data_IF_409480417225
#
_entry.id   IF_409480417225
#
_cell.length_a   1.000
_cell.length_b   1.000
_cell.length_c   1.000
_cell.angle_alpha   90.00
_cell.angle_beta   90.00
_cell.angle_gamma   90.00
#
_symmetry.space_group_name_H-M   'P 1'
#
loop_
_entity.id
_entity.type
_entity.pdbx_description
1 polymer ?
#
# COMPACT_ATOMS: atom_id res chain seq x y z
N UNK A 1 22.29 1.13 -3.33
CA UNK A 1 20.57 1.02 -3.67
C UNK A 1 19.84 1.12 -2.71
N UNK A 2 18.96 1.63 -2.69
CA UNK A 2 17.18 1.00 -1.74
C UNK A 2 17.01 -0.12 -2.00
N UNK A 3 16.67 -0.53 -1.21
CA UNK A 3 15.73 -2.02 -1.25
C UNK A 3 14.51 -2.17 -2.27
N UNK A 4 13.87 -3.58 -2.97
CA UNK A 4 12.92 -2.86 -3.72
C UNK A 4 11.36 -2.17 -3.00
N UNK A 5 11.94 -2.70 -1.54
CA UNK A 5 10.54 -2.08 -1.09
C UNK A 5 10.72 -0.80 -0.31
N UNK A 6 12.12 -0.13 -0.10
CA UNK A 6 11.88 1.85 0.25
C UNK A 6 11.72 1.89 -1.41
N UNK A 7 12.16 1.38 -2.55
CA UNK A 7 11.73 2.32 -3.82
C UNK A 7 10.33 2.04 -3.95
N UNK A 8 10.11 0.86 -3.82
CA UNK A 8 8.16 1.07 -3.62
C UNK A 8 7.35 2.16 -3.07
N UNK A 9 7.43 2.75 -1.80
CA UNK A 9 7.49 3.22 -0.89
C UNK A 9 7.79 5.05 -1.76
N UNK A 10 8.94 5.00 -1.96
CA UNK A 10 9.14 6.46 -3.02
C UNK A 10 8.85 6.92 -4.08
N UNK A 11 8.39 5.51 -4.85
CA UNK A 11 7.36 5.73 -5.81
C UNK A 11 6.18 6.18 -5.81
N UNK A 12 5.46 5.18 -4.92
CA UNK A 12 4.12 6.04 -4.82
C UNK A 12 3.79 6.74 -4.00
N UNK A 13 4.99 7.75 -2.77
CA UNK A 13 4.90 8.53 -2.54
C UNK A 13 6.02 9.72 -3.28
N UNK A 14 5.38 10.21 -4.12
CA UNK A 14 6.71 11.46 -4.93
C UNK A 14 6.75 12.52 -4.02
N UNK A 15 5.43 13.12 -3.92
CA UNK A 15 5.09 14.37 -2.83
C UNK A 15 5.66 14.42 -1.90
N UNK A 16 6.52 15.64 -1.22
CA UNK A 16 7.26 15.75 0.15
C UNK A 16 6.01 15.55 0.90
N UNK A 17 4.77 16.42 0.69
CA UNK A 17 3.93 16.65 2.06
C UNK A 17 3.02 15.21 2.56
N UNK A 18 3.23 13.94 1.12
CA UNK A 18 2.44 13.12 1.70
C UNK A 18 3.26 11.60 2.20
N UNK A 19 4.34 11.82 1.43
CA UNK A 19 5.66 11.38 2.16
C UNK A 19 5.55 11.76 3.56
N UNK A 20 5.93 12.59 3.82
CA UNK A 20 5.94 13.07 5.41
C UNK A 20 4.42 12.72 6.25
N UNK A 21 3.32 12.79 5.60
CA UNK A 21 2.78 12.26 6.51
C UNK A 21 2.08 10.48 7.05
N UNK A 22 2.28 9.84 5.52
CA UNK A 22 2.44 8.52 5.61
C UNK A 22 3.51 7.69 5.95
N UNK A 23 5.14 7.93 5.41
CA UNK A 23 5.75 7.59 5.57
C UNK A 23 7.16 8.01 6.55
N UNK A 24 6.87 7.43 8.11
CA UNK A 24 7.72 7.82 8.91
C UNK A 24 9.09 7.24 8.79
N UNK A 25 10.11 7.50 9.54
CA UNK A 25 11.14 6.63 9.12
C UNK A 25 11.32 4.99 10.12
N UNK A 26 10.30 4.57 10.66
CA UNK A 26 9.86 3.68 11.01
C UNK A 26 9.11 2.49 10.07
N UNK A 27 8.52 2.91 8.95
CA UNK A 27 8.11 2.35 7.58
C UNK A 27 9.09 2.24 6.71
N UNK A 28 9.68 3.48 6.55
CA UNK A 28 10.90 3.17 5.52
C UNK A 28 11.91 2.23 5.87
N UNK A 29 12.12 2.30 7.16
CA UNK A 29 13.49 0.93 7.61
C UNK A 29 12.41 -0.58 8.05
N UNK A 30 11.26 -0.97 7.81
CA UNK A 30 10.72 -1.50 7.90
C UNK A 30 11.01 -3.08 8.00
N UNK A 31 11.52 -3.07 6.05
CA UNK A 31 12.05 -4.08 5.48
C UNK A 31 13.46 -4.99 6.13
N UNK A 32 14.41 -3.44 6.48
CA UNK A 32 15.20 -3.81 6.88
C UNK A 32 15.46 -4.45 8.19
N UNK A 33 14.37 -4.05 9.33
CA UNK A 33 14.09 -4.14 10.81
C UNK A 33 13.72 -5.67 10.54
N UNK A 34 12.26 -6.14 9.67
CA UNK A 34 12.12 -7.49 9.71
C UNK A 34 13.36 -8.11 8.96
N UNK A 35 14.03 -7.73 7.87
CA UNK A 35 15.41 -8.95 7.77
C UNK A 35 16.07 -9.47 8.74
N UNK A 36 16.42 -8.67 10.29
CA UNK A 36 17.13 -8.73 11.14
C UNK A 36 16.31 -8.84 12.16
N UNK A 37 15.52 -9.62 12.03
CA UNK A 37 14.23 -9.42 13.43
C UNK A 37 14.69 -10.91 13.52
N UNK A 38 14.52 -10.80 15.17
CA UNK A 38 14.60 -12.54 16.00
C UNK A 38 12.95 -13.47 15.91
N UNK A 39 13.37 -14.24 16.14
CA UNK A 39 12.10 -15.48 15.84
C UNK A 39 11.01 -14.89 16.78
N UNK A 40 11.06 -14.14 17.68
CA UNK A 40 9.90 -13.97 18.52
C UNK A 40 9.73 -12.39 18.19
N UNK A 41 10.51 -12.18 17.00
CA UNK A 41 9.22 -10.55 16.20
C UNK A 41 9.34 -10.68 14.96
N UNK A 42 9.67 -11.74 14.48
CA UNK A 42 9.32 -11.75 13.15
C UNK A 42 7.90 -11.67 12.25
N UNK A 43 7.13 -12.35 12.84
CA UNK A 43 5.47 -11.95 12.71
C UNK A 43 5.16 -10.62 12.64
N UNK A 44 5.66 -9.99 13.58
CA UNK A 44 5.54 -8.61 14.01
C UNK A 44 5.86 -7.74 13.01
N UNK A 45 7.43 -7.86 12.54
CA UNK A 45 8.05 -7.14 11.74
C UNK A 45 7.20 -7.85 10.46
N UNK A 46 6.78 -8.95 9.76
CA UNK A 46 6.49 -9.04 8.91
C UNK A 46 5.43 -8.23 8.40
N UNK A 47 4.60 -8.48 9.48
CA UNK A 47 3.20 -7.44 9.11
C UNK A 47 3.20 -6.10 9.22
N UNK A 48 4.76 -5.45 9.30
CA UNK A 48 4.47 -3.68 9.23
C UNK A 48 5.78 -3.47 7.96
N UNK A 49 5.81 -4.87 7.03
CA UNK A 49 6.09 -4.76 5.48
C UNK A 49 4.79 -4.90 4.74
N UNK A 50 4.28 -6.26 5.28
CA UNK A 50 2.79 -6.05 4.38
C UNK A 50 2.20 -5.23 4.64
N UNK A 51 1.98 -4.23 5.80
CA UNK A 51 1.03 -3.03 5.72
C UNK A 51 1.58 -1.36 4.80
N UNK A 52 3.26 -1.57 4.72
CA UNK A 52 3.91 -0.96 3.88
C UNK A 52 3.62 -1.02 2.49
N UNK A 53 3.74 -1.82 2.07
CA UNK A 53 3.43 -2.36 1.09
C UNK A 53 1.63 -2.04 0.08
N UNK A 54 0.95 -2.72 1.46
CA UNK A 54 -0.68 -2.58 1.05
C UNK A 54 -0.65 -1.08 0.91
N UNK A 55 -0.07 -0.45 1.77
CA UNK A 55 0.04 1.44 2.22
C UNK A 55 -0.12 1.72 0.53
N UNK A 56 1.53 1.61 -0.22
CA UNK A 56 1.93 1.95 -1.15
C UNK A 56 0.76 1.32 -2.16
N UNK A 57 0.44 0.41 -2.73
CA UNK A 57 -0.85 -0.10 -3.62
C UNK A 57 -2.12 0.62 -3.35
N UNK A 58 -2.84 1.10 -2.18
CA UNK A 58 -3.78 2.09 -1.86
C UNK A 58 -3.23 3.05 -2.57
N UNK A 59 -1.96 4.18 -2.29
CA UNK A 59 -1.74 5.39 -2.88
C UNK A 59 -1.57 5.43 -4.34
N UNK A 60 -0.92 4.32 -4.77
CA UNK A 60 -1.17 4.56 -6.63
C UNK A 60 -2.68 4.47 -6.92
N UNK A 61 -3.24 3.30 -6.35
CA UNK A 61 -4.28 3.22 -6.95
C UNK A 61 -5.16 4.64 -6.71
N UNK A 62 -5.22 5.63 -5.54
CA UNK A 62 -6.13 6.69 -5.12
C UNK A 62 -5.05 7.79 -6.15
N UNK A 63 -4.47 7.88 -6.49
CA UNK A 63 -3.59 8.47 -7.52
C UNK A 63 -4.14 8.13 -9.11
N UNK A 64 -4.50 6.89 -9.76
CA UNK A 64 -4.77 6.84 -10.61
C UNK A 64 -6.34 7.25 -10.90
N UNK A 65 -7.07 7.58 -9.94
CA UNK A 65 -8.58 8.45 -9.76
C UNK A 65 -8.85 8.46 -8.32
N UNK A 66 -10.24 9.48 -8.74
CA UNK A 66 -10.36 10.11 -6.47
C UNK A 66 -11.28 9.10 -6.36
N UNK A 67 -10.67 8.14 -6.03
CA UNK A 67 -11.00 6.82 -4.94
C UNK A 67 -11.36 7.11 -3.80
N UNK A 68 -11.88 7.56 -2.90
CA UNK A 68 -12.20 8.14 -1.79
C UNK A 68 -12.02 6.63 -1.04
N UNK A 69 -12.59 5.61 -1.21
CA UNK A 69 -12.55 4.13 -0.51
C UNK A 69 -10.66 3.96 -0.82
N UNK A 70 -10.52 4.18 -1.44
CA UNK A 70 -8.46 3.42 -1.29
C UNK A 70 -8.12 4.38 -0.14
N UNK A 71 -8.17 6.31 -0.39
CA UNK A 71 -7.55 7.04 0.84
C UNK A 71 -7.93 6.41 1.80
N UNK A 72 -9.25 6.37 2.36
CA UNK A 72 -10.07 5.74 3.60
C UNK A 72 -9.08 4.45 3.94
N UNK A 73 -9.06 3.63 3.43
CA UNK A 73 -8.24 2.31 3.37
C UNK A 73 -6.74 2.95 3.89
N UNK A 74 -6.16 3.94 2.98
CA UNK A 74 -5.15 4.14 3.11
C UNK A 74 -4.97 4.88 4.94
N UNK A 75 -5.65 5.61 5.25
CA UNK A 75 -5.96 6.47 6.50
C UNK A 75 -5.70 4.69 7.69
N UNK A 76 -6.58 4.05 7.50
CA UNK A 76 -6.69 2.58 8.32
C UNK A 76 -5.36 1.78 8.26
N UNK A 77 -4.57 1.81 7.12
CA UNK A 77 -3.19 1.17 6.95
C UNK A 77 -2.37 2.00 7.73
N UNK A 78 -2.51 3.58 7.93
CA UNK A 78 -1.43 4.07 8.62
C UNK A 78 -1.04 4.38 9.88
N UNK A 79 -2.89 3.89 10.01
CA UNK A 79 -2.87 4.08 12.26
C UNK A 79 -2.50 2.48 12.34
N UNK A 80 -2.93 1.79 11.58
CA UNK A 80 -2.22 0.41 12.19
C UNK A 80 -0.63 0.17 11.69
N UNK A 81 -0.39 0.95 11.31
CA UNK A 81 1.35 1.24 11.27
C UNK A 81 1.89 1.59 12.55
N UNK A 82 0.97 2.43 13.02
CA UNK A 82 1.47 2.72 15.02
C UNK A 82 1.23 1.63 15.59
N UNK A 83 0.71 0.51 15.61
CA UNK A 83 0.74 -0.45 16.37
C UNK A 83 1.93 -1.08 16.81
N UNK A 84 1.67 -1.58 18.22
CA UNK A 84 2.59 -2.40 19.08
C UNK A 84 2.80 -3.87 18.97
N UNK A 85 2.01 -4.36 18.45
CA UNK A 85 1.81 -5.65 18.28
C UNK A 85 0.87 -6.32 17.17
N UNK A 86 1.10 -7.53 16.96
CA UNK A 86 0.33 -7.72 15.64
C UNK A 86 -1.26 -7.86 15.67
N UNK A 87 -1.56 -8.39 17.67
CA UNK A 87 -3.23 -8.18 17.78
C UNK A 87 -3.35 -6.55 17.94
N UNK A 88 -2.71 -5.47 17.67
CA UNK A 88 -2.90 -4.28 17.85
C UNK A 88 -3.04 -3.89 16.18
N UNK A 89 -3.01 -4.57 15.11
CA UNK A 89 -2.96 -4.35 13.79
C UNK A 89 -4.25 -5.05 13.49
N UNK A 90 -4.42 -5.89 13.83
CA UNK A 90 -5.68 -6.82 13.86
C UNK A 90 -6.78 -5.91 14.15
N UNK A 91 -7.03 -5.66 15.80
CA UNK A 91 -7.73 -5.00 16.36
C UNK A 91 -8.17 -3.67 15.00
N UNK A 92 -6.90 -2.86 15.10
CA UNK A 92 -7.52 -1.90 13.96
C UNK A 92 -8.22 -2.39 12.28
N UNK A 93 -7.78 -2.95 11.71
CA UNK A 93 -8.22 -3.70 10.94
C UNK A 93 -9.75 -4.14 10.98
N UNK A 94 -9.93 -4.79 12.08
CA UNK A 94 -11.38 -5.59 11.90
C UNK A 94 -12.03 -4.63 12.70
N UNK A 95 -11.28 -3.63 13.54
CA UNK A 95 -12.94 -2.31 13.80
C UNK A 95 -13.06 -1.46 12.51
N UNK A 96 -12.40 -1.41 11.28
CA UNK A 96 -12.58 -0.86 10.46
C UNK A 96 -13.13 -1.78 9.12
N UNK A 97 -12.72 -2.84 9.24
CA UNK A 97 -13.40 -4.06 8.00
C UNK A 97 -14.40 -3.55 6.77
N UNK A 98 -15.36 -2.24 7.05
CA UNK A 98 -16.06 -1.97 6.71
C UNK A 98 -15.95 -1.14 5.48
N UNK A 99 -14.64 -0.41 5.69
CA UNK A 99 -13.96 0.23 4.92
C UNK A 99 -13.68 -0.53 3.71
N UNK A 100 -12.75 -1.84 3.85
CA UNK A 100 -12.13 -2.77 2.73
C UNK A 100 -13.24 -3.34 2.06
N UNK A 101 -14.52 -3.93 3.08
CA UNK A 101 -15.74 -4.12 2.00
C UNK A 101 -15.87 -3.15 0.73
N UNK A 102 -15.79 -1.93 1.26
CA UNK A 102 -16.37 -0.92 0.42
C UNK A 102 -15.44 -0.43 -0.81
N UNK A 103 -14.16 -0.72 -0.40
CA UNK A 103 -13.07 -0.85 -1.36
C UNK A 103 -13.49 -1.46 -2.89
N UNK A 104 -13.85 -2.71 -2.81
CA UNK A 104 -14.45 -3.54 -3.85
C UNK A 104 -15.97 -3.34 -4.57
N UNK A 105 -16.51 -2.15 -3.90
CA UNK A 105 -18.18 -2.35 -3.90
C UNK A 105 -18.33 -1.07 -4.90
N UNK A 106 -17.56 0.12 -4.79
CA UNK A 106 -17.42 0.92 -5.61
C UNK A 106 -16.64 1.45 -7.18
N UNK A 107 -16.15 -0.24 -7.65
CA UNK A 107 -15.05 -0.31 -8.10
C UNK A 107 -15.50 -0.19 -9.65
N UNK A 108 -15.38 1.27 -10.52
CA UNK A 108 -15.17 1.35 -11.99
C UNK A 108 -13.93 1.45 -12.02
N UNK A 109 -13.06 0.22 -12.08
CA UNK A 109 -11.59 0.40 -12.12
C UNK A 109 -11.48 -0.09 -13.54
N UNK A 110 -10.66 0.61 -14.32
CA UNK A 110 -9.46 0.16 -15.63
C UNK A 110 -8.57 -0.59 -15.14
N UNK A 111 -7.96 -1.73 -15.90
CA UNK A 111 -6.96 -2.52 -16.36
C UNK A 111 -5.85 -2.33 -14.99
N UNK A 112 -5.53 -1.26 -15.07
CA UNK A 112 -4.39 -0.74 -13.94
C UNK A 112 -4.87 -0.41 -12.27
N UNK A 113 -5.72 -0.09 -12.17
CA UNK A 113 -6.31 -0.37 -10.69
C UNK A 113 -6.80 -1.72 -10.73
N UNK A 114 -7.81 -2.30 -11.52
CA UNK A 114 -7.48 -4.06 -11.06
C UNK A 114 -6.60 -4.95 -10.87
N UNK A 115 -5.16 -4.60 -11.50
CA UNK A 115 -4.19 -4.64 -10.92
C UNK A 115 -3.42 -4.51 -9.62
N UNK A 116 -3.52 -3.32 -9.39
CA UNK A 116 -3.04 -2.74 -7.98
C UNK A 116 -4.25 -3.58 -7.13
N UNK A 117 -5.04 -3.84 -7.01
CA UNK A 117 -6.09 -4.79 -6.21
C UNK A 117 -5.96 -5.98 -6.34
N UNK A 118 -5.32 -6.56 -7.18
CA UNK A 118 -5.00 -7.54 -7.20
C UNK A 118 -3.36 -8.41 -6.52
N UNK A 119 -2.64 -6.84 -6.58
CA UNK A 119 -1.66 -6.93 -5.87
C UNK A 119 -2.40 -6.78 -4.39
N UNK A 120 -2.51 -5.86 -4.14
CA UNK A 120 -3.41 -5.71 -2.90
C UNK A 120 -3.49 -6.71 -2.12
N UNK A 121 -4.37 -7.73 -2.48
CA UNK A 121 -4.92 -9.12 -2.49
C UNK A 121 -3.96 -10.21 -2.26
N UNK A 122 -3.40 -9.95 -2.93
CA UNK A 122 -1.97 -10.61 -2.63
C UNK A 122 -0.78 -10.77 -1.80
N UNK A 123 -1.04 -9.23 -1.06
CA UNK A 123 -0.36 -8.76 -0.15
C UNK A 123 -0.61 -9.28 0.91
N UNK A 124 -1.82 -8.88 0.99
CA UNK A 124 -2.95 -9.47 2.19
C UNK A 124 -2.70 -11.54 2.72
N UNK A 125 -2.21 -11.78 1.34
CA UNK A 125 -2.30 -13.62 1.12
C UNK A 125 -1.19 -13.42 1.76
N UNK A 126 0.10 -12.99 1.35
CA UNK A 126 1.60 -13.50 1.82
C UNK A 126 1.80 -13.63 3.02
N UNK A 127 2.36 -14.91 2.99
CA UNK A 127 2.58 -15.07 4.45
C UNK A 127 3.91 -15.96 4.35
N UNK A 128 4.52 -15.47 3.54
CA UNK A 128 6.06 -15.82 3.90
C UNK A 128 6.96 -14.70 2.85
N UNK A 129 8.74 -14.35 3.17
CA UNK A 129 9.24 -13.40 2.75
C UNK A 129 9.70 -13.54 0.87
N UNK A 130 9.79 -14.87 0.69
CA UNK A 130 9.10 -14.62 -1.01
C UNK A 130 8.51 -14.66 -1.62
N UNK A 131 6.87 -14.75 -0.80
CA UNK A 131 6.37 -14.00 -1.93
C UNK A 131 6.13 -12.61 -1.58
N UNK A 132 6.09 -12.07 0.08
CA UNK A 132 6.24 -10.95 0.02
C UNK A 132 6.99 -10.09 -1.09
N UNK A 133 8.44 -10.66 -1.44
CA UNK A 133 9.34 -10.25 -2.26
C UNK A 133 9.17 -9.84 -4.25
N UNK A 134 8.02 -11.33 -4.09
CA UNK A 134 7.03 -11.14 -5.08
C UNK A 134 6.56 -10.01 -5.36
N UNK A 135 5.49 -10.31 -5.00
CA UNK A 135 4.67 -8.39 -4.57
C UNK A 135 5.40 -7.29 -5.14
N UNK A 136 6.55 -7.26 -4.07
CA UNK A 136 7.08 -6.19 -4.07
C UNK A 136 8.13 -5.66 -5.60
N UNK A 137 8.08 -6.80 -6.20
CA UNK A 137 8.91 -6.36 -7.39
C UNK A 137 7.39 -5.96 -8.23
N UNK A 138 6.56 -7.21 -8.44
CA UNK A 138 5.73 -6.96 -9.61
C UNK A 138 4.95 -5.82 -9.19
N UNK A 139 4.67 -4.91 -8.14
CA UNK A 139 3.98 -3.44 -7.66
C UNK A 139 5.33 -2.42 -8.23
N UNK A 140 6.48 -2.37 -8.33
CA UNK A 140 7.30 -1.61 -8.81
C UNK A 140 7.39 -1.98 -10.19
N UNK A 141 7.22 -2.45 -11.29
CA UNK A 141 7.03 -3.36 -12.33
C UNK A 141 5.74 -2.46 -12.74
N UNK A 142 4.48 -2.65 -11.89
CA UNK A 142 3.08 -1.98 -12.17
C UNK A 142 3.06 -0.85 -12.30
N UNK A 143 3.95 -0.16 -10.73
CA UNK A 143 4.11 1.30 -10.64
C UNK A 143 4.65 1.99 -11.66
N UNK A 144 6.03 1.24 -12.52
CA UNK A 144 6.91 1.95 -13.52
C UNK A 144 6.17 2.27 -15.16
N UNK A 145 5.06 1.14 -14.96
CA UNK A 145 3.97 1.11 -16.29
C UNK A 145 2.43 1.98 -16.01
N UNK A 146 2.36 2.32 -15.15
CA UNK A 146 1.15 3.46 -14.29
C UNK A 146 1.34 4.68 -15.39
N UNK A 147 0.31 4.87 -16.21
CA UNK A 147 -0.04 6.00 -17.13
C UNK A 147 -1.11 7.01 -16.32
N UNK A 148 -0.60 8.16 -15.48
CA UNK A 148 -1.29 9.13 -14.78
C UNK A 148 -1.44 10.02 -15.35
N UNK A 149 -1.07 10.24 -16.51
CA UNK A 149 -1.62 11.24 -17.59
C UNK A 149 -2.75 11.11 -17.99
N UNK A 150 -3.51 10.21 -18.60
CA UNK A 150 -5.25 9.51 -19.27
C UNK A 150 -6.42 10.32 -18.65
N UNK A 151 -5.86 10.81 -17.04
CA UNK A 151 -7.28 11.43 -16.20
C UNK A 151 -7.63 12.88 -16.16
N UNK A 152 -6.80 13.56 -16.78
CA UNK A 152 -7.00 14.92 -17.18
C UNK A 152 -7.32 15.47 -18.26
N UNK A 153 -7.92 14.57 -19.13
CA UNK A 153 -8.53 14.64 -20.54
C UNK A 153 -10.11 14.88 -20.58
N UNK A 154 -10.56 14.86 -19.19
CA UNK A 154 -12.18 14.91 -19.29
C UNK A 154 -12.50 16.28 -18.48
N UNK A 155 -11.95 17.47 -18.59
CA UNK A 155 -12.82 18.67 -17.97
C UNK A 155 -13.12 19.41 -19.24
N UNK A 156 -12.49 19.36 -20.57
CA UNK A 156 -12.70 20.25 -21.79
C UNK A 156 -13.51 20.00 -22.65
N UNK A 157 -14.96 19.32 -22.16
CA UNK A 157 -16.30 19.45 -22.92
C UNK A 157 -17.66 20.30 -22.32
N UNK A 158 -17.00 21.50 -22.34
CA UNK A 158 -17.68 22.86 -22.10
C UNK A 158 -17.34 23.64 -22.93
N UNK A 159 -18.35 23.40 -24.57
CA UNK A 159 -18.39 25.05 -25.33
C UNK A 159 -20.15 25.20 -25.39
#
# INVERSE_FOLDING_TARGET
MPYPYEQLLQVAFPEAADAKRFLSPATLAAYDTFRQATSTDIAFRFERVRLGVALALMKLLADLGDHEESRRVMDVLHRALASRSVKEIDATITKEAKVFEKLYTNLYVNEDGELLLGLFERTLDADTQPLMDGVIREALEVAAALDFSHYDEDEDDQE
#
